data_IF_406475469640
#
_entry.id   IF_406475469640
#
_cell.length_a   1.000
_cell.length_b   1.000
_cell.length_c   1.000
_cell.angle_alpha   90.00
_cell.angle_beta   90.00
_cell.angle_gamma   90.00
#
_symmetry.space_group_name_H-M   'P 1'
#
loop_
_entity.id
_entity.type
_entity.pdbx_description
1 polymer ?
#
# COMPACT_ATOMS: atom_id res chain seq x y z
N UNK A 1 -22.81 -16.78 12.95
CA UNK A 1 -22.19 -17.07 12.53
C UNK A 1 -22.03 -17.73 11.32
N UNK A 2 -21.65 -16.86 10.04
CA UNK A 2 -21.40 -17.27 8.94
C UNK A 2 -19.99 -18.79 8.73
N UNK A 3 -19.92 -19.71 7.99
CA UNK A 3 -19.42 -20.73 8.09
C UNK A 3 -17.62 -19.84 7.71
N UNK A 4 -16.83 -20.58 7.97
CA UNK A 4 -15.08 -19.76 8.10
C UNK A 4 -15.17 -19.75 6.17
N UNK A 5 -14.49 -18.94 5.73
CA UNK A 5 -14.04 -18.53 4.76
C UNK A 5 -13.24 -19.55 4.08
N UNK A 6 -13.19 -20.68 3.62
CA UNK A 6 -11.88 -21.64 3.36
C UNK A 6 -11.56 -21.11 1.97
N UNK A 7 -11.87 -20.36 1.22
CA UNK A 7 -11.31 -20.31 -0.43
C UNK A 7 -10.02 -19.57 -0.28
N UNK A 8 -9.25 -20.26 -1.10
CA UNK A 8 -7.95 -19.84 -1.59
C UNK A 8 -7.59 -18.30 -2.03
N UNK A 9 -6.96 -17.86 -1.49
CA UNK A 9 -6.63 -16.05 -1.90
C UNK A 9 -6.57 -16.22 -3.60
N UNK A 10 -6.80 -16.45 -4.43
CA UNK A 10 -6.69 -16.48 -5.99
C UNK A 10 -8.28 -16.52 -6.20
N UNK A 11 -8.92 -17.22 -5.53
CA UNK A 11 -10.42 -17.81 -5.53
C UNK A 11 -11.12 -16.56 -4.92
N UNK A 12 -10.53 -15.86 -3.72
CA UNK A 12 -11.02 -14.66 -3.11
C UNK A 12 -11.06 -13.61 -4.30
N UNK A 13 -10.10 -13.13 -5.19
CA UNK A 13 -9.56 -12.25 -6.13
C UNK A 13 -10.56 -12.34 -6.81
N UNK A 14 -10.95 -13.60 -7.76
CA UNK A 14 -11.98 -14.16 -8.41
C UNK A 14 -13.73 -13.51 -7.94
N UNK A 15 -13.92 -13.74 -6.69
CA UNK A 15 -15.36 -13.93 -6.39
C UNK A 15 -16.08 -12.82 -5.23
N UNK A 16 -14.99 -12.34 -4.76
CA UNK A 16 -15.03 -11.33 -3.61
C UNK A 16 -15.54 -10.41 -3.99
N UNK A 17 -16.83 -9.58 -3.15
CA UNK A 17 -17.25 -8.55 -3.42
C UNK A 17 -18.69 -8.24 -4.36
N UNK A 18 -19.33 -9.81 -4.31
CA UNK A 18 -19.86 -9.98 -5.62
C UNK A 18 -21.33 -10.11 -4.92
N UNK A 19 -21.99 -9.47 -3.70
CA UNK A 19 -22.99 -9.58 -3.38
C UNK A 19 -24.68 -9.83 -4.05
N UNK A 20 -25.16 -10.37 -4.56
CA UNK A 20 -26.74 -10.74 -5.16
C UNK A 20 -27.28 -8.97 -5.17
N UNK A 21 -27.37 -8.26 -4.03
CA UNK A 21 -27.83 -6.70 -3.55
C UNK A 21 -27.18 -6.04 -4.81
N UNK A 22 -25.61 -5.79 -4.98
CA UNK A 22 -24.99 -4.63 -5.87
C UNK A 22 -25.09 -5.23 -7.19
N UNK A 23 -24.98 -7.01 -7.66
CA UNK A 23 -25.10 -7.75 -8.89
C UNK A 23 -25.98 -7.57 -9.74
N UNK A 24 -27.64 -8.40 -8.80
CA UNK A 24 -28.70 -8.36 -9.39
C UNK A 24 -29.69 -7.12 -9.39
N UNK A 25 -30.57 -7.41 -10.47
CA UNK A 25 -31.76 -6.30 -10.02
C UNK A 25 -33.20 -6.87 -9.67
N UNK A 26 -33.84 -6.23 -8.77
CA UNK A 26 -35.05 -6.92 -7.57
C UNK A 26 -36.11 -6.86 -8.79
N UNK A 27 -36.37 -8.55 -8.13
CA UNK A 27 -37.47 -9.03 -9.57
C UNK A 27 -37.33 -9.56 -10.56
N UNK A 28 -35.74 -9.78 -10.89
CA UNK A 28 -35.11 -10.69 -11.69
C UNK A 28 -34.61 -11.67 -11.28
N UNK A 29 -34.47 -12.68 -12.06
CA UNK A 29 -33.97 -14.27 -11.64
C UNK A 29 -32.50 -14.16 -11.93
N UNK A 30 -31.91 -13.63 -12.26
CA UNK A 30 -30.67 -13.03 -12.84
C UNK A 30 -29.68 -12.09 -12.20
N UNK A 31 -28.11 -12.50 -12.20
CA UNK A 31 -27.18 -11.06 -11.78
C UNK A 31 -25.70 -11.43 -12.47
N UNK A 32 -25.33 -9.95 -12.92
CA UNK A 32 -24.67 -9.98 -13.71
C UNK A 32 -23.32 -10.05 -13.13
N UNK A 33 -21.88 -10.67 -13.66
CA UNK A 33 -20.75 -11.44 -13.48
C UNK A 33 -19.88 -9.65 -12.48
N UNK A 34 -20.15 -8.57 -12.56
CA UNK A 34 -19.14 -7.49 -12.12
C UNK A 34 -20.79 -6.74 -11.42
N UNK A 35 -20.02 -5.94 -10.26
CA UNK A 35 -21.03 -4.88 -9.62
C UNK A 35 -21.18 -3.45 -11.03
N UNK A 36 -22.43 -3.09 -11.28
CA UNK A 36 -22.49 -1.88 -11.86
C UNK A 36 -22.32 -0.99 -11.79
N UNK A 37 -21.75 0.48 -12.43
CA UNK A 37 -21.28 1.54 -12.17
C UNK A 37 -22.19 2.29 -12.01
N UNK A 38 -22.72 2.47 -10.08
CA UNK A 38 -23.66 3.52 -9.78
C UNK A 38 -23.53 5.08 -9.59
N UNK A 39 -23.50 5.85 -10.41
CA UNK A 39 -23.43 7.06 -10.22
C UNK A 39 -24.46 7.72 -8.87
N UNK A 40 -24.41 8.40 -8.23
CA UNK A 40 -25.44 9.28 -7.20
C UNK A 40 -24.63 10.28 -6.63
N UNK A 41 -25.83 10.94 -6.44
CA UNK A 41 -25.66 12.06 -5.25
C UNK A 41 -26.70 12.22 -4.59
N UNK A 42 -28.00 12.46 -5.06
CA UNK A 42 -29.25 12.47 -4.40
C UNK A 42 -30.03 11.10 -4.18
N UNK A 43 -30.38 10.68 -3.53
CA UNK A 43 -31.32 9.51 -3.14
C UNK A 43 -33.11 9.77 -2.68
N UNK A 44 -33.24 9.41 -3.72
CA UNK A 44 -35.37 9.80 -3.66
C UNK A 44 -35.62 8.83 -2.11
N UNK A 45 -36.38 9.14 -1.39
CA UNK A 45 -37.09 8.35 -0.77
C UNK A 45 -38.82 8.61 -1.20
N UNK A 46 -39.59 7.50 -1.22
CA UNK A 46 -41.02 7.61 -1.18
C UNK A 46 -41.75 8.42 -0.37
N UNK A 47 -41.47 8.67 0.74
CA UNK A 47 -42.02 9.92 1.52
C UNK A 47 -40.89 10.59 2.96
N UNK A 48 -41.30 11.04 3.68
CA UNK A 48 -41.11 11.67 4.64
C UNK A 48 -40.45 10.89 5.85
N UNK A 49 -41.40 9.66 5.82
CA UNK A 49 -41.33 8.79 6.96
C UNK A 49 -40.13 7.70 6.42
N UNK A 50 -39.91 7.18 5.74
CA UNK A 50 -38.92 6.52 4.78
C UNK A 50 -37.76 7.26 5.17
N UNK A 51 -37.48 8.65 4.63
CA UNK A 51 -36.32 9.41 4.82
C UNK A 51 -35.82 9.42 6.35
N UNK A 52 -36.57 10.07 7.30
CA UNK A 52 -36.92 10.01 8.77
C UNK A 52 -36.02 8.40 9.61
N UNK A 53 -36.22 7.44 8.92
CA UNK A 53 -36.39 6.13 9.43
C UNK A 53 -34.78 6.10 8.45
N UNK A 54 -34.64 6.27 7.68
CA UNK A 54 -33.19 6.43 6.92
C UNK A 54 -32.22 6.72 7.26
N UNK A 55 -32.15 7.96 7.92
CA UNK A 55 -31.87 9.38 8.52
C UNK A 55 -31.36 8.71 10.25
N UNK A 56 -32.41 7.95 10.74
CA UNK A 56 -32.07 7.40 12.17
C UNK A 56 -31.63 5.65 12.37
N UNK A 57 -31.21 5.43 11.21
CA UNK A 57 -30.69 4.31 11.00
C UNK A 57 -28.60 4.23 10.37
N UNK A 58 -28.27 2.91 10.79
CA UNK A 58 -26.98 2.87 9.54
C UNK A 58 -27.23 3.54 8.56
N UNK A 59 -26.09 4.24 8.12
CA UNK A 59 -26.31 4.42 6.76
C UNK A 59 -24.54 3.84 5.84
N UNK A 60 -24.48 2.87 6.80
CA UNK A 60 -23.07 2.30 6.29
C UNK A 60 -23.82 0.94 5.33
N UNK A 61 -23.52 0.57 3.74
CA UNK A 61 -23.92 -0.36 2.87
C UNK A 61 -25.38 0.10 2.87
N UNK A 62 -26.04 1.83 2.77
CA UNK A 62 -27.00 1.58 2.31
C UNK A 62 -27.06 3.01 1.64
N UNK A 63 -27.73 2.80 0.53
CA UNK A 63 -28.58 4.69 -0.30
C UNK A 63 -29.20 5.22 0.71
N UNK A 64 -28.11 6.36 1.09
CA UNK A 64 -28.52 7.65 1.80
C UNK A 64 -27.95 8.88 1.18
N UNK A 65 -27.28 8.57 0.78
CA UNK A 65 -26.38 9.86 -0.38
C UNK A 65 -25.61 9.76 -0.78
N UNK A 66 -25.28 9.98 -1.81
CA UNK A 66 -23.98 9.50 -2.63
C UNK A 66 -22.61 9.68 -2.13
N UNK A 67 -22.10 10.43 -1.30
CA UNK A 67 -20.92 10.66 -0.54
C UNK A 67 -20.79 9.55 0.51
N UNK A 68 -21.92 9.27 1.14
CA UNK A 68 -21.97 7.72 2.07
C UNK A 68 -21.17 5.98 0.55
N UNK A 69 -21.03 6.47 -0.37
CA UNK A 69 -20.78 5.59 -1.44
C UNK A 69 -22.46 4.91 -1.91
N UNK A 70 -21.83 4.06 -2.50
CA UNK A 70 -22.73 3.47 -3.95
C UNK A 70 -22.20 1.78 -3.66
N UNK A 71 -23.23 0.87 -4.62
CA UNK A 71 -23.13 -0.13 -4.19
C UNK A 71 -21.60 -1.00 -4.99
N UNK A 72 -21.24 0.02 -6.03
CA UNK A 72 -19.96 -0.30 -6.51
C UNK A 72 -18.76 0.13 -5.63
N UNK A 73 -19.04 0.82 -4.73
CA UNK A 73 -17.91 1.44 -4.18
C UNK A 73 -18.07 0.16 -2.84
N UNK A 74 -19.33 -0.47 -2.45
CA UNK A 74 -19.19 -1.01 -1.39
C UNK A 74 -18.32 -2.56 -1.93
N UNK A 75 -19.06 -2.96 -3.21
CA UNK A 75 -18.52 -3.78 -3.69
C UNK A 75 -16.96 -4.13 -3.66
N UNK A 76 -16.06 -3.04 -4.05
CA UNK A 76 -14.48 -3.27 -3.98
C UNK A 76 -13.93 -3.23 -2.37
N UNK A 77 -14.72 -2.46 -0.98
CA UNK A 77 -14.78 -2.33 -0.18
C UNK A 77 -14.54 -3.71 0.60
N UNK A 78 -16.13 -4.35 -0.05
CA UNK A 78 -16.22 -5.49 0.72
C UNK A 78 -14.62 -6.87 -0.36
N UNK A 79 -14.58 -6.89 -1.59
CA UNK A 79 -13.31 -7.85 -1.84
C UNK A 79 -12.12 -7.67 -1.12
N UNK A 80 -12.07 -6.03 -0.83
CA UNK A 80 -10.35 -5.53 -0.25
C UNK A 80 -11.05 -6.45 1.55
N UNK A 81 -11.87 -6.12 1.96
CA UNK A 81 -12.22 -6.82 3.68
C UNK A 81 -11.68 -7.96 3.10
N UNK A 82 -12.53 -8.75 2.46
CA UNK A 82 -12.05 -10.21 2.18
C UNK A 82 -10.80 -10.95 2.31
N UNK A 83 -9.96 -10.45 1.51
CA UNK A 83 -8.18 -10.32 1.48
C UNK A 83 -7.80 -10.18 2.46
N UNK A 84 -8.35 -9.54 3.86
CA UNK A 84 -7.66 -9.36 5.16
C UNK A 84 -8.54 -10.10 6.40
N UNK A 85 -8.00 -11.10 6.36
CA UNK A 85 -8.89 -12.01 7.47
C UNK A 85 -8.75 -11.22 9.22
N UNK A 86 -9.55 -11.41 9.09
CA UNK A 86 -9.65 -10.61 10.73
C UNK A 86 -10.57 -9.02 10.47
N UNK A 87 -10.65 -8.63 9.38
CA UNK A 87 -11.12 -7.10 9.04
C UNK A 87 -12.49 -6.99 9.41
N UNK A 88 -13.11 -6.00 10.03
CA UNK A 88 -14.42 -5.73 10.22
C UNK A 88 -14.44 -5.10 9.21
N UNK A 89 -14.07 -4.37 8.12
CA UNK A 89 -14.38 -3.62 7.27
C UNK A 89 -13.25 -2.96 6.68
N UNK A 90 -13.44 -2.00 4.84
CA UNK A 90 -12.95 -1.46 4.47
C UNK A 90 -13.54 -0.13 3.93
N UNK A 91 -12.85 1.11 3.91
CA UNK A 91 -12.99 2.41 3.59
C UNK A 91 -12.24 2.88 2.48
N UNK A 92 -12.58 3.48 1.39
CA UNK A 92 -12.16 4.03 0.38
C UNK A 92 -12.21 5.21 0.49
N UNK A 93 -10.54 6.12 -0.19
CA UNK A 93 -9.92 7.13 -0.41
C UNK A 93 -9.75 7.86 -1.39
N UNK A 94 -9.58 8.84 -2.14
CA UNK A 94 -9.26 9.01 -3.07
C UNK A 94 -7.69 9.42 -3.72
N UNK A 95 -6.94 8.83 -2.78
CA UNK A 95 -5.84 8.71 -2.39
C UNK A 95 -4.64 8.14 -1.41
N UNK A 96 -3.67 7.00 -1.80
CA UNK A 96 -3.20 6.63 -0.75
C UNK A 96 -2.63 7.78 0.57
N UNK A 97 -2.19 8.83 0.08
CA UNK A 97 -2.10 9.85 1.31
C UNK A 97 -3.29 10.21 1.96
N UNK A 98 -4.40 10.07 1.27
CA UNK A 98 -5.63 10.43 1.80
C UNK A 98 -5.91 9.74 2.95
N UNK A 99 -5.73 8.13 2.65
CA UNK A 99 -5.84 7.56 3.49
C UNK A 99 -5.65 6.90 4.60
N UNK A 100 -3.72 7.56 4.74
CA UNK A 100 -2.62 7.75 5.24
C UNK A 100 -3.02 8.71 6.52
N UNK A 101 -3.36 10.02 5.64
CA UNK A 101 -3.78 11.13 6.93
C UNK A 101 -5.06 10.44 7.54
N UNK A 102 -5.71 10.49 6.74
CA UNK A 102 -7.24 10.14 7.40
C UNK A 102 -7.56 9.16 8.69
N UNK A 103 -6.28 7.98 8.65
CA UNK A 103 -6.44 6.68 9.46
C UNK A 103 -5.65 7.51 11.00
N UNK A 104 -4.67 8.24 10.07
CA UNK A 104 -3.60 8.75 11.48
C UNK A 104 -4.12 9.78 12.26
N UNK A 105 -5.19 10.70 11.41
CA UNK A 105 -6.14 11.60 12.30
C UNK A 105 -7.12 10.60 13.18
N UNK A 106 -7.86 9.69 12.42
CA UNK A 106 -8.64 8.80 13.31
C UNK A 106 -7.79 8.57 14.91
N UNK A 107 -6.76 7.72 15.04
CA UNK A 107 -6.42 7.51 16.01
C UNK A 107 -5.59 8.33 16.93
N UNK A 108 -4.76 9.49 16.36
CA UNK A 108 -3.98 10.67 17.21
C UNK A 108 -5.17 11.91 17.52
N UNK A 109 -4.71 12.58 18.64
CA UNK A 109 -4.89 13.47 18.88
C UNK A 109 -3.94 14.91 19.54
N UNK A 110 -4.09 16.01 19.54
CA UNK A 110 -3.41 16.90 20.16
C UNK A 110 -2.55 16.68 21.71
N UNK A 111 -1.51 16.57 21.95
CA UNK A 111 -0.67 15.76 23.07
C UNK A 111 -0.16 13.93 22.55
N UNK A 112 -0.42 13.69 21.38
CA UNK A 112 0.07 11.89 21.47
C UNK A 112 1.35 12.24 20.50
N UNK A 113 2.12 10.84 20.80
CA UNK A 113 3.30 10.67 20.32
C UNK A 113 3.43 9.85 18.86
N UNK A 114 3.37 9.69 17.65
CA UNK A 114 3.50 8.80 16.91
C UNK A 114 4.77 8.28 16.78
N UNK A 115 4.76 6.66 16.66
CA UNK A 115 6.05 6.13 16.27
C UNK A 115 6.18 5.84 14.79
N UNK A 116 7.31 6.37 13.91
CA UNK A 116 6.95 5.99 12.59
C UNK A 116 8.50 5.43 12.29
N UNK A 117 8.33 4.16 11.15
CA UNK A 117 9.37 3.64 10.79
C UNK A 117 10.41 5.13 9.71
N UNK A 118 11.38 5.08 10.43
CA UNK A 118 12.46 5.67 9.09
C UNK A 118 12.86 5.86 7.72
N UNK A 119 12.07 4.54 7.55
CA UNK A 119 12.02 4.16 6.05
C UNK A 119 10.41 4.28 5.41
N UNK A 120 9.29 5.03 6.22
CA UNK A 120 8.35 5.38 5.95
C UNK A 120 8.08 6.49 4.30
N UNK A 121 7.38 6.03 3.78
CA UNK A 121 7.25 6.83 2.23
C UNK A 121 7.09 8.24 2.63
N UNK A 122 7.41 8.97 1.47
CA UNK A 122 8.07 10.50 2.14
C UNK A 122 6.38 11.37 2.42
N UNK A 123 6.02 11.45 0.99
CA UNK A 123 4.50 12.40 1.77
C UNK A 123 4.16 11.77 3.57
N UNK A 124 4.20 10.60 3.83
CA UNK A 124 3.88 10.37 4.95
C UNK A 124 4.23 11.46 6.34
N UNK A 125 5.81 11.46 5.47
CA UNK A 125 6.97 12.31 6.53
C UNK A 125 6.36 13.47 6.68
N UNK A 126 6.17 14.09 5.74
CA UNK A 126 6.04 15.49 4.65
C UNK A 126 4.57 15.65 5.54
N UNK A 127 3.04 14.78 5.68
CA UNK A 127 1.97 15.01 6.36
C UNK A 127 2.31 14.97 8.03
N UNK A 128 3.56 14.61 8.33
CA UNK A 128 3.84 14.46 9.95
C UNK A 128 4.60 15.83 10.39
N UNK A 129 5.20 16.12 9.89
CA UNK A 129 6.07 17.45 10.21
C UNK A 129 5.04 18.76 9.77
N UNK A 130 4.59 18.70 8.18
CA UNK A 130 3.49 19.87 7.98
C UNK A 130 1.74 19.98 8.57
N UNK A 131 1.69 18.92 9.07
CA UNK A 131 0.45 18.44 9.24
C UNK A 131 0.11 18.53 10.56
N UNK A 132 0.68 17.20 11.31
CA UNK A 132 0.23 16.71 12.31
C UNK A 132 1.13 17.21 13.72
N UNK A 133 2.17 17.65 13.50
CA UNK A 133 3.13 18.36 14.40
C UNK A 133 2.63 19.79 14.76
N UNK A 134 2.17 21.16 14.00
CA UNK A 134 1.27 22.32 14.08
C UNK A 134 -0.10 21.96 14.99
N UNK A 135 -0.45 20.81 14.93
CA UNK A 135 -1.71 20.05 15.66
C UNK A 135 -1.37 19.89 17.12
N UNK A 136 0.20 19.78 17.52
CA UNK A 136 0.33 19.42 18.87
C UNK A 136 0.94 17.74 18.94
N UNK A 137 0.91 17.18 17.80
CA UNK A 137 0.95 15.78 17.87
C UNK A 137 2.77 15.40 17.26
N UNK A 138 3.39 14.76 17.98
CA UNK A 138 4.84 14.78 18.22
C UNK A 138 4.86 13.32 17.02
N UNK A 139 6.32 13.39 16.02
CA UNK A 139 6.58 12.02 15.42
C UNK A 139 8.02 11.69 15.48
N UNK A 140 7.85 10.63 16.24
CA UNK A 140 9.62 10.04 16.49
C UNK A 140 9.52 9.01 15.52
N UNK A 141 11.15 8.61 15.23
CA UNK A 141 11.55 8.20 13.59
C UNK A 141 11.75 7.33 14.24
N UNK A 142 11.88 5.73 13.96
CA UNK A 142 13.18 4.78 14.89
C UNK A 142 13.55 4.12 13.26
N UNK A 143 14.75 2.95 14.02
CA UNK A 143 15.10 2.47 12.57
C UNK A 143 14.60 0.86 12.74
N UNK A 144 14.09 0.54 11.41
CA UNK A 144 13.56 -0.44 11.29
C UNK A 144 13.89 -1.86 11.36
N UNK A 145 15.44 -1.66 11.61
CA UNK A 145 15.92 -2.75 12.40
C UNK A 145 16.84 -3.15 13.21
N UNK A 146 16.19 -1.90 14.55
CA UNK A 146 16.35 -2.13 16.16
C UNK A 146 15.22 -2.33 16.59
N UNK A 147 14.67 -3.12 17.00
CA UNK A 147 13.50 -3.55 17.82
C UNK A 147 13.40 -2.98 19.13
N UNK A 148 15.15 -3.68 19.41
CA UNK A 148 15.47 -3.05 21.25
C UNK A 148 14.93 -1.73 21.35
N UNK A 149 15.71 -0.71 20.62
CA UNK A 149 15.69 0.78 20.43
C UNK A 149 13.70 1.54 20.47
N UNK A 150 13.26 0.53 19.29
CA UNK A 150 12.08 0.95 19.40
C UNK A 150 11.18 0.54 21.08
N UNK A 151 11.38 -0.89 21.18
CA UNK A 151 10.69 -1.22 22.39
C UNK A 151 11.03 0.14 23.72
N UNK A 152 12.45 0.74 23.85
CA UNK A 152 12.58 1.81 24.61
C UNK A 152 11.18 2.75 24.68
N UNK A 153 11.14 3.50 22.88
CA UNK A 153 10.15 4.60 23.12
C UNK A 153 8.80 4.18 23.54
N UNK A 154 8.20 2.79 23.17
CA UNK A 154 7.00 2.30 23.57
C UNK A 154 6.81 2.71 25.24
N UNK A 155 7.83 2.45 26.03
CA UNK A 155 7.68 2.84 27.24
C UNK A 155 7.23 4.32 27.86
N UNK A 156 7.55 5.57 26.57
CA UNK A 156 6.68 6.56 26.79
C UNK A 156 5.21 6.66 26.97
N UNK A 157 4.50 7.07 27.97
CA UNK A 157 2.86 6.72 27.67
C UNK A 157 2.58 8.06 27.25
N UNK A 158 2.56 8.78 26.11
CA UNK A 158 2.19 9.63 25.08
C UNK A 158 2.40 8.97 24.09
N UNK A 159 3.02 7.64 23.42
CA UNK A 159 2.88 7.16 22.60
C UNK A 159 1.30 6.46 22.54
N UNK A 160 1.24 6.73 21.00
CA UNK A 160 -0.76 6.15 21.27
C UNK A 160 -0.75 5.78 19.64
N UNK A 161 0.41 5.68 18.87
CA UNK A 161 0.16 4.69 17.37
C UNK A 161 1.93 4.77 17.02
N UNK A 162 1.37 3.55 16.31
CA UNK A 162 2.88 2.59 15.95
C UNK A 162 2.54 3.00 14.32
N UNK A 163 3.61 3.65 13.22
CA UNK A 163 3.40 3.36 12.05
C UNK A 163 4.37 2.80 11.47
N UNK A 164 4.02 1.99 10.61
CA UNK A 164 4.93 0.24 10.08
C UNK A 164 4.68 0.78 8.33
N UNK A 165 6.06 0.63 8.01
CA UNK A 165 5.83 0.06 6.17
C UNK A 165 7.37 -1.18 5.80
N UNK A 166 6.55 -1.95 5.47
CA UNK A 166 7.21 -2.96 5.26
C UNK A 166 7.10 -3.76 4.08
N UNK A 167 7.66 -3.82 3.45
CA UNK A 167 9.17 -3.85 3.11
C UNK A 167 9.43 -1.74 2.91
N UNK A 168 10.28 -1.70 3.63
CA UNK A 168 10.63 -0.06 3.53
C UNK A 168 10.80 0.89 2.44
N UNK A 169 10.04 2.45 2.28
CA UNK A 169 10.11 2.79 1.22
C UNK A 169 11.70 3.03 0.76
N UNK A 170 11.80 2.92 -1.12
CA UNK A 170 13.11 3.36 -1.63
C UNK A 170 14.45 2.17 -0.94
N UNK A 171 14.49 1.33 0.26
CA UNK A 171 15.77 0.86 0.60
C UNK A 171 15.30 -0.86 1.33
N UNK A 172 13.95 -1.09 1.05
CA UNK A 172 13.36 -2.49 1.10
C UNK A 172 13.57 -3.14 2.20
N UNK A 173 14.13 -2.17 3.53
CA UNK A 173 14.44 -3.28 4.87
C UNK A 173 13.11 -3.92 5.35
N UNK A 174 12.98 -5.45 5.44
CA UNK A 174 11.67 -5.94 6.33
C UNK A 174 11.78 -5.67 7.82
N UNK A 175 10.78 -5.12 8.49
CA UNK A 175 10.87 -5.42 9.91
C UNK A 175 9.83 -6.28 10.77
N UNK A 176 10.36 -6.89 11.44
CA UNK A 176 9.54 -8.06 12.14
C UNK A 176 8.10 -7.62 12.63
N UNK A 177 7.31 -7.58 11.60
CA UNK A 177 5.69 -6.86 11.96
C UNK A 177 5.08 -7.68 12.89
N UNK A 178 5.07 -9.20 13.26
CA UNK A 178 4.33 -9.78 14.44
C UNK A 178 4.86 -9.45 15.59
N UNK A 179 6.36 -9.66 15.69
CA UNK A 179 6.86 -8.72 16.88
C UNK A 179 6.41 -7.65 17.32
N UNK A 180 6.54 -6.25 16.79
CA UNK A 180 6.28 -5.26 17.05
C UNK A 180 4.98 -4.81 17.11
N UNK A 181 4.25 -5.60 16.50
CA UNK A 181 2.68 -5.62 17.11
C UNK A 181 2.30 -5.85 18.35
N UNK A 182 3.09 -7.30 18.74
CA UNK A 182 2.83 -7.86 20.17
C UNK A 182 3.67 -6.82 21.03
N UNK A 183 4.64 -6.46 20.92
CA UNK A 183 5.47 -5.60 21.69
C UNK A 183 4.10 -3.92 21.69
N UNK A 184 3.67 -3.44 20.81
CA UNK A 184 2.96 -2.51 20.94
C UNK A 184 1.93 -2.26 21.19
N UNK A 185 0.93 -3.59 21.21
CA UNK A 185 -0.65 -4.25 21.86
C UNK A 185 0.01 -4.38 23.66
N UNK A 186 1.03 -4.62 24.20
CA UNK A 186 1.56 -4.75 25.38
C UNK A 186 1.38 -3.38 25.98
N UNK A 187 1.76 -2.35 25.06
CA UNK A 187 1.38 -0.73 25.86
C UNK A 187 0.08 0.06 25.45
N UNK A 188 -0.83 -1.01 25.03
CA UNK A 188 -1.72 -0.11 24.75
C UNK A 188 -1.78 1.21 22.87
N UNK A 189 -0.66 0.59 22.75
CA UNK A 189 -0.33 1.14 21.38
C UNK A 189 -0.99 0.35 19.89
N UNK A 190 -1.73 1.20 19.20
CA UNK A 190 -2.64 1.00 17.79
C UNK A 190 -1.41 1.01 16.68
N UNK A 191 -1.70 0.02 15.76
CA UNK A 191 -0.60 -0.42 14.98
C UNK A 191 -1.26 -0.20 13.96
N UNK A 192 -0.62 0.81 12.53
CA UNK A 192 -1.04 0.63 11.34
C UNK A 192 0.58 0.63 10.57
N UNK A 193 -0.45 -0.32 9.31
CA UNK A 193 1.10 -1.22 8.44
C UNK A 193 0.82 -0.23 6.91
N UNK A 194 1.38 0.55 6.32
CA UNK A 194 1.40 0.74 5.00
C UNK A 194 1.86 -0.45 3.76
N UNK A 195 0.92 -1.22 3.87
CA UNK A 195 0.67 -2.40 3.26
C UNK A 195 0.52 -2.68 1.35
N UNK A 196 1.03 -1.35 1.18
CA UNK A 196 0.80 -1.48 -0.85
C UNK A 196 2.19 -1.88 -1.38
N UNK A 197 3.02 -2.12 -0.85
CA UNK A 197 4.03 -3.29 -1.21
C UNK A 197 3.57 -4.85 -1.97
N UNK A 198 3.39 -5.17 -0.52
CA UNK A 198 3.34 -6.68 -0.80
C UNK A 198 1.73 -6.86 -1.05
N UNK A 199 0.45 -6.13 -1.20
CA UNK A 199 -0.33 -5.99 -0.90
C UNK A 199 -0.99 -7.54 0.02
N UNK A 200 -2.40 -7.50 0.20
CA UNK A 200 -3.20 -8.68 1.39
C UNK A 200 -3.10 -9.62 0.47
N UNK A 201 -2.81 -10.22 -0.53
CA UNK A 201 -2.68 -11.15 -1.35
C UNK A 201 -0.83 -11.71 -0.62
N UNK A 202 0.09 -11.50 -0.53
CA UNK A 202 1.41 -11.37 -0.03
C UNK A 202 1.60 -11.25 1.21
N UNK A 203 0.91 -10.28 1.42
CA UNK A 203 1.42 -10.13 3.18
C UNK A 203 -0.03 -9.89 3.78
N UNK A 204 -1.16 -10.59 4.39
CA UNK A 204 -2.81 -10.46 5.09
C UNK A 204 -2.03 -9.88 6.18
N UNK A 205 -2.13 -8.58 6.63
CA UNK A 205 -1.44 -7.73 7.59
C UNK A 205 -2.26 -7.86 8.91
N UNK A 206 -3.76 -8.06 8.53
CA UNK A 206 -4.42 -7.83 10.05
C UNK A 206 -3.89 -9.19 10.51
N UNK A 207 -3.64 -10.42 9.80
CA UNK A 207 -3.30 -11.54 10.92
C UNK A 207 -1.77 -12.06 11.14
N UNK A 208 -0.97 -10.75 11.00
CA UNK A 208 0.08 -10.52 11.44
C UNK A 208 0.19 -10.15 12.60
N UNK A 209 -0.68 -9.71 13.20
CA UNK A 209 -1.62 -8.70 14.45
C UNK A 209 -1.42 -7.09 14.05
N UNK A 210 -1.51 -6.18 13.61
CA UNK A 210 -1.73 -5.09 12.65
C UNK A 210 -3.07 -5.07 12.84
N UNK A 211 -3.22 -3.81 13.84
CA UNK A 211 -4.57 -3.33 13.74
C UNK A 211 -5.31 -2.49 12.55
N UNK A 212 -4.87 -1.83 11.70
CA UNK A 212 -5.42 -0.87 10.63
C UNK A 212 -4.21 -1.23 9.27
N UNK A 213 -4.60 -1.51 8.23
CA UNK A 213 -4.16 -1.92 6.83
C UNK A 213 -4.62 -1.13 6.10
N UNK A 214 -3.10 -0.22 5.75
CA UNK A 214 -3.49 0.84 4.48
C UNK A 214 -3.04 0.18 3.41
N UNK A 215 -3.57 0.84 2.42
CA UNK A 215 -2.76 0.64 1.16
C UNK A 215 -3.20 1.84 -0.30
N UNK A 216 -1.95 2.00 -1.10
CA UNK A 216 -2.52 2.87 -1.84
C UNK A 216 -2.68 1.90 -3.43
N UNK A 217 -4.05 1.89 -3.33
CA UNK A 217 -4.81 0.94 -4.42
C UNK A 217 -4.01 1.59 -5.56
N UNK A 218 -4.09 3.17 -6.26
CA UNK A 218 -2.99 3.28 -7.43
C UNK A 218 -2.38 2.55 -7.50
N UNK A 219 -1.58 1.74 -6.71
CA UNK A 219 -0.44 0.97 -7.06
C UNK A 219 -0.97 -0.69 -8.23
N UNK A 220 -0.87 -1.84 -7.20
CA UNK A 220 -0.96 -3.22 -7.79
C UNK A 220 -2.69 -3.38 -7.78
N UNK A 221 -3.37 -2.60 -6.77
CA UNK A 221 -5.00 -2.81 -6.77
C UNK A 221 -5.77 -2.58 -7.90
N UNK A 222 -5.15 -1.32 -8.44
CA UNK A 222 -5.55 -0.66 -9.64
C UNK A 222 -4.62 -1.09 -11.10
N UNK A 223 -3.64 -1.33 -10.48
CA UNK A 223 -2.52 -1.81 -11.57
C UNK A 223 -2.09 -1.70 -13.00
N UNK A 224 -3.18 -0.45 -13.83
CA UNK A 224 -2.95 0.07 -14.91
C UNK A 224 -3.02 1.58 -15.27
N UNK A 225 -2.25 2.01 -14.30
CA UNK A 225 -1.89 3.58 -14.23
C UNK A 225 -2.64 4.86 -14.14
N UNK A 226 -3.98 4.30 -14.39
CA UNK A 226 -5.06 5.23 -14.82
C UNK A 226 -6.11 6.14 -13.51
N UNK A 227 -5.58 5.05 -12.37
CA UNK A 227 -6.58 5.59 -11.15
C UNK A 227 -5.65 5.99 -9.70
N UNK A 228 -6.26 7.23 -9.19
CA UNK A 228 -5.88 7.38 -7.84
C UNK A 228 -6.67 7.05 -6.51
N UNK A 229 -6.07 6.12 -6.22
CA UNK A 229 -7.35 5.73 -4.86
C UNK A 229 -6.45 5.34 -3.73
N UNK A 230 -7.01 5.10 -2.39
CA UNK A 230 -6.48 4.17 -1.45
C UNK A 230 -7.63 3.59 -0.59
N UNK A 231 -7.01 3.03 0.17
CA UNK A 231 -8.03 2.39 1.33
C UNK A 231 -7.89 1.95 2.56
N UNK A 232 -8.06 1.53 3.61
CA UNK A 232 -7.92 1.55 4.88
C UNK A 232 -9.03 0.34 5.80
N UNK A 233 -8.11 -0.60 5.34
CA UNK A 233 -9.04 -2.07 6.13
C UNK A 233 -8.76 -2.13 7.84
N UNK A 234 -9.41 -2.20 8.55
CA UNK A 234 -9.61 -2.55 10.12
C UNK A 234 -10.34 -3.25 10.90
N UNK A 235 -9.64 -3.83 11.94
CA UNK A 235 -10.25 -4.64 12.82
C UNK A 235 -11.11 -4.16 13.43
N UNK A 236 -12.20 -5.02 14.28
CA UNK A 236 -13.71 -4.62 14.71
C UNK A 236 -13.63 -3.70 15.65
N UNK A 237 -12.27 -3.43 16.25
CA UNK A 237 -11.83 -2.32 17.69
C UNK A 237 -11.37 -1.16 16.43
N UNK A 238 -11.20 -0.81 15.29
CA UNK A 238 -10.77 0.53 14.92
C UNK A 238 -12.04 0.54 13.66
N UNK A 239 -12.20 0.01 13.23
CA UNK A 239 -13.23 0.21 11.88
C UNK A 239 -14.32 1.17 12.12
N UNK A 240 -14.58 1.11 13.18
CA UNK A 240 -15.85 1.86 13.37
C UNK A 240 -15.53 3.23 13.39
N UNK A 241 -14.71 3.89 13.75
CA UNK A 241 -13.83 4.91 14.06
C UNK A 241 -13.10 5.51 13.02
N UNK A 242 -12.50 4.66 11.99
CA UNK A 242 -11.75 4.93 10.92
C UNK A 242 -12.98 5.16 10.15
N UNK A 243 -14.09 4.52 9.67
CA UNK A 243 -15.36 5.19 8.76
C UNK A 243 -15.94 5.90 9.62
N UNK A 244 -16.22 7.00 10.62
CA UNK A 244 -16.77 7.86 11.33
C UNK A 244 -15.71 9.31 10.72
N UNK A 245 -14.21 8.67 11.02
CA UNK A 245 -13.44 9.84 10.89
C UNK A 245 -13.58 10.45 9.24
N UNK A 246 -13.56 9.27 8.11
CA UNK A 246 -13.57 9.11 6.96
C UNK A 246 -14.85 10.10 6.54
N UNK A 247 -15.84 9.89 6.92
CA UNK A 247 -17.04 10.75 6.78
C UNK A 247 -17.27 11.74 7.01
N UNK A 248 -16.55 12.14 8.38
CA UNK A 248 -16.35 13.65 9.03
C UNK A 248 -15.37 14.21 8.01
N UNK A 249 -14.66 13.95 7.27
CA UNK A 249 -13.62 14.24 6.56
C UNK A 249 -14.27 14.43 5.01
N UNK A 250 -15.25 13.92 4.77
CA UNK A 250 -16.11 13.77 3.49
C UNK A 250 -15.13 13.43 2.49
N UNK A 251 -14.51 12.05 2.85
CA UNK A 251 -13.63 11.07 2.05
C UNK A 251 -14.85 9.73 1.45
N UNK A 252 -14.33 10.42 0.16
CA UNK A 252 -15.31 9.64 -0.82
C UNK A 252 -14.23 9.19 -2.19
N UNK A 253 -14.59 8.28 -2.75
CA UNK A 253 -14.20 7.76 -4.34
C UNK A 253 -15.57 7.91 -5.03
N UNK A 254 -15.22 8.26 -6.67
CA UNK A 254 -15.61 8.23 -7.97
C UNK A 254 -16.18 6.23 -7.88
N UNK A 255 -17.57 6.71 -8.14
CA UNK A 255 -17.76 5.08 -8.57
C UNK A 255 -17.09 4.32 -9.96
N UNK A 256 -16.46 5.22 -11.13
CA UNK A 256 -16.17 5.11 -11.83
C UNK A 256 -14.76 4.21 -11.55
N UNK A 257 -13.77 5.29 -10.30
CA UNK A 257 -12.51 4.73 -10.34
C UNK A 257 -12.63 3.30 -9.57
N UNK A 258 -14.36 3.54 -8.43
CA UNK A 258 -14.08 1.75 -7.72
C UNK A 258 -14.53 0.90 -8.80
N UNK A 259 -14.82 0.80 -9.57
CA UNK A 259 -15.15 0.37 -10.72
C UNK A 259 -13.80 -0.27 -11.34
N UNK A 260 -12.86 0.19 -11.76
CA UNK A 260 -11.31 0.79 -12.60
C UNK A 260 -10.72 -0.83 -11.54
N UNK A 261 -10.96 -0.16 -9.90
CA UNK A 261 -10.16 -0.89 -9.33
C UNK A 261 -10.44 -2.00 -8.95
N UNK A 262 -11.97 -2.26 -9.20
CA UNK A 262 -12.58 -3.46 -8.76
C UNK A 262 -12.51 -4.82 -10.06
N UNK A 263 -11.92 -4.06 -11.29
CA UNK A 263 -11.76 -4.82 -12.41
C UNK A 263 -9.96 -4.91 -12.20
N UNK A 264 -9.11 -4.45 -11.97
CA UNK A 264 -7.68 -4.26 -11.50
C UNK A 264 -7.35 -5.43 -10.83
N UNK A 265 -8.61 -5.48 -9.25
CA UNK A 265 -8.56 -6.48 -8.51
C UNK A 265 -8.59 -7.85 -9.05
N UNK A 266 -9.50 -8.18 -10.24
CA UNK A 266 -9.59 -9.85 -10.62
C UNK A 266 -8.50 -9.89 -10.96
N UNK A 267 -7.35 -9.35 -11.59
CA UNK A 267 -6.23 -9.84 -12.55
C UNK A 267 -4.81 -9.67 -11.40
N UNK A 268 -5.04 -9.24 -10.19
CA UNK A 268 -3.88 -8.59 -9.36
C UNK A 268 -3.09 -9.86 -9.40
N UNK A 269 -3.20 -11.33 -8.86
CA UNK A 269 -2.76 -12.26 -8.72
C UNK A 269 -2.07 -12.74 -9.75
N UNK A 270 -2.45 -12.58 -11.25
CA UNK A 270 -1.35 -12.86 -12.93
C UNK A 270 -0.51 -11.90 -12.53
N UNK A 271 -1.12 -11.08 -12.29
CA UNK A 271 -0.05 -9.56 -12.68
C UNK A 271 1.10 -9.40 -11.49
N UNK A 272 0.91 -10.08 -10.35
CA UNK A 272 1.87 -9.99 -9.12
C UNK A 272 2.73 -10.86 -9.33
N UNK A 273 2.18 -11.67 -9.66
CA UNK A 273 3.32 -13.08 -10.39
C UNK A 273 4.05 -12.82 -11.55
N UNK A 274 4.10 -12.40 -12.39
CA UNK A 274 4.56 -12.12 -13.51
C UNK A 274 5.54 -10.53 -12.85
N UNK A 275 4.98 -9.53 -12.15
CA UNK A 275 6.38 -8.73 -11.75
C UNK A 275 7.23 -9.10 -11.09
N UNK A 276 7.07 -10.33 -9.68
CA UNK A 276 7.84 -10.77 -9.24
C UNK A 276 8.85 -11.66 -9.90
N UNK A 277 8.57 -12.64 -11.14
CA UNK A 277 8.71 -13.36 -12.30
C UNK A 277 10.23 -12.76 -12.79
N UNK A 278 9.62 -11.62 -13.35
CA UNK A 278 10.49 -10.36 -14.28
C UNK A 278 11.40 -9.67 -13.34
N UNK A 279 11.30 -9.54 -12.60
CA UNK A 279 11.90 -8.64 -11.15
C UNK A 279 12.60 -9.47 -10.48
N UNK A 280 12.25 -10.81 -9.84
CA UNK A 280 14.11 -11.38 -9.32
C UNK A 280 14.68 -11.92 -10.56
N UNK A 281 14.32 -12.27 -11.63
CA UNK A 281 15.78 -12.37 -12.96
C UNK A 281 16.02 -11.11 -13.20
N UNK A 282 15.88 -9.58 -13.47
CA UNK A 282 16.22 -8.37 -13.33
C UNK A 282 17.36 -8.33 -12.21
N UNK A 283 16.94 -8.53 -10.88
CA UNK A 283 17.77 -8.49 -9.47
C UNK A 283 18.78 -9.28 -9.41
N UNK A 284 18.41 -11.00 -10.10
CA UNK A 284 20.02 -11.43 -10.06
C UNK A 284 20.44 -11.42 -11.16
N UNK A 285 20.30 -10.40 -11.94
CA UNK A 285 21.43 -10.56 -13.47
C UNK A 285 22.00 -9.00 -12.75
N UNK A 286 21.24 -8.16 -12.41
CA UNK A 286 21.97 -6.90 -11.87
C UNK A 286 23.38 -7.55 -10.72
N UNK A 287 22.93 -8.67 -9.86
CA UNK A 287 23.46 -8.48 -8.81
C UNK A 287 24.91 -9.03 -9.43
N UNK A 288 25.03 -9.45 -10.48
CA UNK A 288 26.12 -9.92 -11.48
C UNK A 288 26.98 -8.96 -12.19
N UNK A 289 26.10 -7.96 -12.31
CA UNK A 289 27.43 -6.56 -12.81
C UNK A 289 28.34 -6.29 -12.04
N UNK A 290 29.32 -5.63 -12.50
CA UNK A 290 30.69 -5.12 -12.06
C UNK A 290 30.08 -3.57 -11.50
N UNK A 291 29.22 -3.07 -11.86
CA UNK A 291 28.61 -1.51 -11.75
C UNK A 291 27.72 -1.67 -10.78
N UNK A 292 27.32 -2.43 -10.17
CA UNK A 292 26.22 -3.13 -9.04
C UNK A 292 26.75 -3.22 -7.27
N UNK A 293 26.50 -2.46 -6.64
CA UNK A 293 27.22 -2.27 -5.23
C UNK A 293 26.45 -3.35 -4.72
N UNK A 294 25.32 -2.80 -4.40
CA UNK A 294 23.63 -3.63 -3.93
C UNK A 294 22.61 -3.44 -5.04
N UNK A 295 21.55 -4.85 -4.38
CA UNK A 295 20.66 -4.92 -5.45
C UNK A 295 19.48 -4.52 -3.76
N UNK A 296 18.69 -4.37 -3.77
CA UNK A 296 18.10 -3.76 -2.45
C UNK A 296 16.60 -4.49 -2.96
N UNK A 297 16.46 -6.26 -2.97
CA UNK A 297 15.12 -6.79 -2.76
C UNK A 297 14.86 -7.61 -2.34
N UNK A 298 13.79 -7.38 -1.16
CA UNK A 298 13.57 -8.51 -0.24
C UNK A 298 13.76 -9.90 -0.16
N UNK A 299 13.44 -10.68 -1.53
CA UNK A 299 13.94 -12.17 -1.95
C UNK A 299 15.07 -12.17 -2.20
N UNK A 300 15.80 -11.38 -1.73
CA UNK A 300 17.53 -11.82 -1.88
C UNK A 300 18.28 -11.93 -0.61
N UNK A 301 19.10 -13.27 -0.28
CA UNK A 301 19.55 -13.37 1.19
C UNK A 301 20.12 -11.67 1.88
N UNK A 302 20.63 -10.57 1.06
CA UNK A 302 21.58 -10.11 1.50
C UNK A 302 20.93 -8.62 1.38
N UNK A 303 19.36 -8.14 1.42
CA UNK A 303 18.43 -7.46 1.98
C UNK A 303 18.48 -7.54 3.23
N UNK A 304 18.56 -6.45 4.03
CA UNK A 304 18.23 -6.72 5.70
C UNK A 304 16.63 -7.31 5.72
N UNK A 305 16.57 -7.95 6.75
CA UNK A 305 15.15 -8.57 6.70
C UNK A 305 14.82 -9.81 6.03
N UNK A 306 15.70 -9.89 5.22
CA UNK A 306 15.15 -11.55 3.96
C UNK A 306 14.71 -12.37 4.94
N UNK A 307 14.93 -13.16 5.96
CA UNK A 307 14.58 -14.41 6.83
C UNK A 307 13.76 -13.89 7.03
N UNK A 308 12.73 -12.82 7.44
CA UNK A 308 11.60 -12.41 7.84
C UNK A 308 10.81 -12.37 6.80
N UNK A 309 11.10 -11.89 5.59
CA UNK A 309 10.52 -11.57 4.12
C UNK A 309 10.11 -12.85 3.71
N UNK A 310 11.10 -14.23 4.09
CA UNK A 310 10.95 -15.35 3.61
C UNK A 310 9.94 -16.45 4.79
N UNK A 311 9.93 -15.53 6.05
CA UNK A 311 8.90 -16.49 6.90
C UNK A 311 7.60 -15.52 7.16
N UNK A 312 7.25 -14.61 6.62
CA UNK A 312 6.12 -13.94 6.56
C UNK A 312 5.41 -13.63 5.45
N UNK A 313 5.97 -13.40 3.74
CA UNK A 313 5.42 -13.06 3.16
C UNK A 313 5.49 -14.19 1.97
N UNK A 314 4.54 -14.30 1.47
CA UNK A 314 4.21 -15.32 0.62
C UNK A 314 4.72 -15.17 -1.01
N UNK A 315 5.18 -14.05 -1.30
CA UNK A 315 5.51 -13.74 -2.75
C UNK A 315 6.47 -12.29 -2.71
N UNK A 316 6.77 -11.97 -3.82
CA UNK A 316 7.35 -10.42 -3.67
C UNK A 316 6.62 -9.67 -4.96
N UNK A 317 7.33 -8.45 -5.61
CA UNK A 317 6.97 -7.76 -6.21
C UNK A 317 7.68 -7.18 -7.35
N UNK A 318 7.35 -5.76 -8.14
CA UNK A 318 7.91 -5.66 -9.20
C UNK A 318 8.91 -4.81 -8.23
N UNK A 319 8.90 -3.94 -7.47
CA UNK A 319 9.46 -2.60 -7.00
C UNK A 319 10.55 -3.31 -6.13
N UNK A 320 12.02 -2.82 -6.69
CA UNK A 320 13.08 -2.87 -6.19
C UNK A 320 13.74 -1.44 -6.18
N UNK A 321 15.06 -1.21 -5.08
CA UNK A 321 16.19 -0.27 -6.09
C UNK A 321 17.58 -1.34 -6.06
N UNK A 322 18.56 -0.96 -6.66
CA UNK A 322 20.25 -0.85 -6.44
C UNK A 322 20.95 0.36 -6.71
N UNK A 323 21.84 -0.13 -5.80
CA UNK A 323 23.08 0.85 -5.43
C UNK A 323 24.10 0.72 -6.60
N UNK A 324 24.77 1.74 -7.63
CA UNK A 324 25.68 1.96 -8.55
C UNK A 324 27.04 1.82 -7.39
N UNK A 325 27.82 1.24 -8.24
CA UNK A 325 29.48 0.98 -7.67
C UNK A 325 29.99 1.94 -8.05
N UNK A 326 30.27 3.20 -6.98
CA UNK A 326 30.91 4.45 -7.64
C UNK A 326 30.05 5.48 -8.76
N UNK A 327 30.38 6.23 -9.32
CA UNK A 327 30.02 7.33 -10.06
C UNK A 327 29.05 8.69 -9.50
N UNK A 328 28.48 9.30 -10.29
CA UNK A 328 28.25 10.46 -9.65
C UNK A 328 26.90 10.61 -9.97
N UNK A 329 25.61 11.52 -10.05
CA UNK A 329 24.63 12.09 -10.74
C UNK A 329 24.24 11.96 -11.82
N UNK A 330 25.45 12.80 -12.76
CA UNK A 330 25.35 12.87 -13.93
C UNK A 330 25.87 11.10 -14.70
N UNK A 331 26.39 10.42 -13.87
CA UNK A 331 26.57 9.07 -14.60
C UNK A 331 25.06 8.42 -14.44
N UNK A 332 24.72 8.35 -13.09
CA UNK A 332 23.14 7.88 -12.90
C UNK A 332 22.16 8.55 -14.26
N UNK A 333 22.13 9.36 -14.13
CA UNK A 333 21.34 10.36 -15.35
C UNK A 333 21.80 9.50 -16.62
N UNK A 334 22.80 9.27 -16.86
CA UNK A 334 23.20 8.39 -18.80
C UNK A 334 23.06 7.31 -18.70
N UNK A 335 22.97 6.75 -17.32
CA UNK A 335 22.10 5.17 -17.08
C UNK A 335 20.66 5.49 -17.50
N UNK A 336 19.61 6.06 -17.03
CA UNK A 336 18.34 6.58 -16.86
C UNK A 336 17.52 6.99 -18.20
N UNK A 337 18.69 8.48 -18.63
CA UNK A 337 18.23 8.86 -19.55
C UNK A 337 17.95 8.01 -21.14
N UNK A 338 18.49 7.49 -21.21
CA UNK A 338 19.09 6.75 -22.49
C UNK A 338 17.68 4.90 -22.35
N UNK A 339 17.04 4.78 -21.61
CA UNK A 339 16.28 3.58 -21.41
C UNK A 339 15.07 3.70 -22.19
N UNK A 340 15.27 3.21 -23.17
CA UNK A 340 14.20 2.34 -24.09
C UNK A 340 12.68 2.29 -23.72
N UNK A 341 12.83 1.14 -22.38
CA UNK A 341 11.78 0.08 -22.28
C UNK A 341 11.46 0.52 -20.48
N UNK A 342 11.71 1.65 -20.11
CA UNK A 342 11.69 2.39 -18.59
C UNK A 342 11.37 3.50 -19.06
N UNK A 343 10.13 4.27 -18.36
CA UNK A 343 9.71 5.45 -18.10
C UNK A 343 10.17 5.84 -16.97
N UNK A 344 10.66 7.72 -16.93
CA UNK A 344 10.84 8.16 -15.81
C UNK A 344 9.33 8.85 -15.86
N UNK A 345 9.18 8.38 -14.29
CA UNK A 345 7.83 9.03 -13.91
C UNK A 345 7.80 8.31 -12.46
N UNK A 346 7.20 9.35 -11.76
CA UNK A 346 6.60 8.64 -10.37
C UNK A 346 5.60 7.95 -10.18
N UNK A 347 5.48 6.95 -8.93
CA UNK A 347 4.55 5.89 -8.89
C UNK A 347 5.28 4.38 -9.04
N UNK A 348 4.63 3.60 -9.76
CA UNK A 348 4.63 2.13 -9.95
C UNK A 348 3.59 1.05 -9.54
N UNK A 349 3.57 0.14 -9.94
CA UNK A 349 2.39 -1.15 -9.64
C UNK A 349 1.48 -1.18 -11.15
N UNK A 350 1.84 -0.46 -12.23
CA UNK A 350 1.18 -0.26 -13.43
C UNK A 350 1.91 -1.54 -14.64
N UNK A 351 1.47 -1.59 -15.55
CA UNK A 351 1.87 -2.45 -16.63
C UNK A 351 2.96 -2.32 -17.11
N UNK A 352 3.50 -0.69 -16.88
CA UNK A 352 5.07 -0.12 -17.07
C UNK A 352 5.86 -0.64 -16.73
N UNK A 353 7.30 -0.63 -17.27
CA UNK A 353 8.32 -0.54 -16.33
C UNK A 353 8.84 0.79 -15.59
N UNK A 354 9.52 1.00 -15.05
CA UNK A 354 10.09 2.59 -14.78
C UNK A 354 11.41 2.30 -13.87
N UNK A 355 12.04 3.53 -14.62
CA UNK A 355 13.10 3.81 -13.71
C UNK A 355 13.34 5.36 -13.27
N UNK A 356 13.66 5.56 -11.59
CA UNK A 356 13.76 6.80 -10.74
C UNK A 356 15.07 6.96 -10.50
N UNK A 357 16.00 8.00 -10.32
CA UNK A 357 16.83 8.27 -9.46
C UNK A 357 16.65 8.39 -7.95
N UNK A 358 16.89 7.81 -6.78
CA UNK A 358 16.66 7.93 -5.44
C UNK A 358 17.69 8.29 -4.72
N UNK A 359 17.12 9.26 -3.94
CA UNK A 359 18.43 9.63 -2.44
C UNK A 359 17.74 9.11 -1.07
N UNK A 360 17.73 8.29 -0.59
CA UNK A 360 17.70 7.48 0.49
C UNK A 360 18.00 8.31 1.66
N UNK A 361 19.15 8.79 1.86
CA UNK A 361 19.58 10.09 3.01
C UNK A 361 18.73 11.34 3.09
N UNK A 362 18.19 11.73 1.84
CA UNK A 362 17.49 12.77 2.06
C UNK A 362 16.19 12.61 3.29
N UNK A 363 15.99 11.12 3.36
CA UNK A 363 14.51 10.84 3.59
C UNK A 363 14.60 9.99 5.06
N UNK A 364 15.75 10.01 6.12
CA UNK A 364 15.94 9.26 6.75
C UNK A 364 16.99 10.23 8.14
N UNK A 365 16.72 10.22 9.02
CA UNK A 365 16.50 11.11 10.37
C UNK A 365 17.05 10.35 11.60
N UNK A 366 17.05 8.70 11.31
CA UNK A 366 16.99 8.16 12.98
C UNK A 366 17.76 6.81 12.33
N UNK A 367 18.06 6.88 11.63
CA UNK A 367 19.34 6.30 10.66
C UNK A 367 20.22 6.78 9.76
N UNK A 368 21.33 6.80 9.41
CA UNK A 368 22.02 7.01 8.37
C UNK A 368 22.41 6.10 6.94
N UNK A 369 21.67 6.41 5.68
CA UNK A 369 22.08 6.35 4.61
C UNK A 369 23.19 5.94 4.29
N UNK A 370 24.06 4.87 4.20
CA UNK A 370 25.20 4.90 3.68
C UNK A 370 25.09 4.20 2.29
N UNK A 371 25.87 4.68 0.87
CA UNK A 371 25.84 4.17 0.13
C UNK A 371 27.63 3.78 -0.91
N UNK A 372 27.46 3.09 -1.43
CA UNK A 372 28.80 3.08 -2.67
C UNK A 372 28.97 3.84 -3.79
N UNK A 373 27.20 4.17 -4.17
CA UNK A 373 27.26 5.09 -4.95
C UNK A 373 25.86 5.71 -5.19
N UNK A 374 25.47 6.36 -6.24
CA UNK A 374 23.96 6.62 -6.83
C UNK A 374 22.93 5.49 -6.28
N UNK A 375 21.57 5.38 -6.28
CA UNK A 375 20.68 4.40 -6.03
C UNK A 375 19.43 4.58 -7.29
N UNK A 376 19.23 3.85 -8.11
CA UNK A 376 18.26 3.80 -8.78
C UNK A 376 16.76 2.69 -8.44
N UNK A 377 15.83 3.07 -8.33
CA UNK A 377 14.70 2.36 -7.77
C UNK A 377 13.98 1.89 -9.11
N UNK A 378 13.80 0.51 -9.31
CA UNK A 378 12.71 0.18 -10.50
C UNK A 378 11.51 -0.39 -10.27
N UNK A 379 10.56 -0.10 -11.27
CA UNK A 379 9.52 -0.73 -11.05
C UNK A 379 9.53 -1.18 -12.75
N UNK A 380 9.32 -3.01 -12.56
CA UNK A 380 9.52 -3.98 -13.75
C UNK A 380 7.89 -4.24 -13.72
N UNK A 381 7.75 -4.02 -15.04
CA UNK A 381 6.41 -4.27 -15.75
C UNK A 381 5.71 -5.05 -16.22
N UNK A 382 5.39 -5.60 -17.11
CA UNK A 382 4.81 -6.61 -17.61
C UNK A 382 5.70 -6.91 -19.36
N UNK A 383 6.02 -5.84 -19.55
CA UNK A 383 7.22 -6.43 -20.98
C UNK A 383 8.40 -7.59 -20.65
N UNK A 384 8.62 -8.13 -21.82
CA UNK A 384 9.43 -9.23 -22.25
C UNK A 384 11.22 -8.75 -21.09
N UNK A 385 11.04 -9.81 -19.99
CA UNK A 385 12.18 -9.81 -18.92
C UNK A 385 13.58 -9.51 -20.30
N UNK A 386 14.11 -10.14 -20.95
CA UNK A 386 15.06 -10.73 -22.21
C UNK A 386 15.02 -8.37 -22.26
N UNK A 387 13.82 -8.25 -23.36
CA UNK A 387 14.34 -6.55 -23.95
C UNK A 387 14.71 -5.76 -22.57
N UNK A 388 13.99 -5.61 -20.71
CA UNK A 388 14.06 -4.64 -19.87
C UNK A 388 15.83 -5.19 -19.84
N UNK A 389 16.18 -6.41 -19.56
CA UNK A 389 17.76 -6.45 -19.18
C UNK A 389 18.85 -6.27 -20.63
N UNK A 390 18.75 -6.41 -21.74
CA UNK A 390 19.19 -5.72 -22.56
C UNK A 390 19.04 -4.18 -22.24
N UNK A 391 18.21 -3.27 -22.71
CA UNK A 391 17.76 -2.12 -21.98
C UNK A 391 19.21 -1.50 -21.24
N UNK A 392 18.54 -2.46 -19.88
CA UNK A 392 19.34 -2.06 -18.40
C UNK A 392 21.04 -2.16 -18.70
N UNK A 393 21.46 -3.33 -19.55
CA UNK A 393 23.10 -3.58 -19.71
C UNK A 393 23.49 -2.24 -20.77
N UNK A 394 22.32 -2.08 -21.82
CA UNK A 394 22.95 -0.62 -22.51
C UNK A 394 23.04 0.76 -21.66
N UNK A 395 22.07 0.51 -20.35
CA UNK A 395 22.03 1.26 -19.49
C UNK A 395 23.44 1.37 -18.42
N UNK A 396 24.21 0.55 -18.46
CA UNK A 396 24.95 0.31 -17.49
C UNK A 396 26.54 0.57 -18.36
N UNK A 397 25.94 0.60 -19.74
CA UNK A 397 27.23 0.48 -20.96
C UNK A 397 27.29 2.13 -20.90
N UNK A 398 26.19 2.73 -20.73
CA UNK A 398 26.13 4.47 -20.83
C UNK A 398 26.88 5.10 -19.24
N UNK A 399 26.35 4.50 -18.13
CA UNK A 399 26.73 5.00 -16.96
C UNK A 399 28.67 4.65 -17.25
N UNK A 400 29.46 3.43 -17.33
CA UNK A 400 30.48 3.34 -17.57
C UNK A 400 30.93 4.62 -18.34
N UNK A 401 31.08 4.97 -19.59
CA UNK A 401 31.41 5.93 -20.34
C UNK A 401 31.43 7.52 -19.50
N UNK A 402 30.48 7.69 -18.92
CA UNK A 402 30.12 8.57 -18.17
C UNK A 402 30.40 9.08 -16.81
N UNK A 403 30.94 7.61 -16.14
CA UNK A 403 31.77 7.65 -14.58
C UNK A 403 33.43 7.97 -15.02
#
# INVERSE_FOLDING_TARGET
MSAPDDRKPLTKLAQAGRKPEWTGMPGQPGAIVSAPVWRASTILYDDVAHLRKAAGSSTHERLFYGRKGTPTAWSLADALTEMEPGAAGTMLYPSGVAAISCALMAVLKPGDTLLMVDSAYDPTRNFCEHMLKPYGIETIYYDPCDTARLALHLEDPAVRALFLESPGSLTFEVQDIPALCALAHEKGVVTLLDNTWATPLYFPALSHGVDISILACTKYIVGHSDVMMGSVTATADWFAKIRQTAYLFGQMVSPDDAWLASRGLRTLGVRLKQHQDSALAIAHWLKQQLDVARVLHPALPDCPGHDLWRRDFSGSTGLFSFVLDGGDEAARAALIDGLAHFGIGYSWGGFESLALPVDPARYRSATTWAAEGPAVRLHIGLEDTADLIADLDAGLARFRAAR
#
